data_IF_406621254239
#
_entry.id   IF_406621254239
#
_cell.length_a   1.000
_cell.length_b   1.000
_cell.length_c   1.000
_cell.angle_alpha   90.00
_cell.angle_beta   90.00
_cell.angle_gamma   90.00
#
_symmetry.space_group_name_H-M   'P 1'
#
loop_
_entity.id
_entity.type
_entity.pdbx_description
1 polymer ?
#
# COMPACT_ATOMS: atom_id res chain seq x y z
N UNK A 1 -12.09 18.74 0.68
CA UNK A 1 -13.34 18.88 0.95
C UNK A 1 -13.40 18.15 2.24
N UNK A 2 -14.05 18.68 3.23
CA UNK A 2 -14.29 17.98 4.41
C UNK A 2 -15.55 16.37 4.66
N UNK A 3 -14.80 16.04 5.68
CA UNK A 3 -15.77 14.76 6.18
C UNK A 3 -16.51 15.37 7.39
N UNK A 4 -17.69 15.38 7.72
CA UNK A 4 -18.49 15.37 8.74
C UNK A 4 -18.32 14.05 9.70
N UNK A 5 -18.77 14.14 11.04
CA UNK A 5 -18.91 13.07 11.86
C UNK A 5 -19.52 11.85 11.59
N UNK A 6 -20.86 12.29 11.21
CA UNK A 6 -21.95 10.93 10.54
C UNK A 6 -21.80 10.71 9.27
N UNK A 7 -20.95 11.08 8.44
CA UNK A 7 -20.26 10.77 7.44
C UNK A 7 -19.37 9.29 7.55
N UNK A 8 -18.18 9.79 8.69
CA UNK A 8 -16.98 8.87 8.74
C UNK A 8 -17.78 7.44 9.68
N UNK A 9 -19.43 8.20 10.54
CA UNK A 9 -19.64 6.85 10.88
C UNK A 9 -20.48 5.74 9.63
N UNK A 10 -21.05 6.64 9.04
CA UNK A 10 -21.62 6.07 7.59
C UNK A 10 -20.39 5.12 6.98
N UNK A 11 -19.48 5.53 7.20
CA UNK A 11 -18.44 4.76 6.16
C UNK A 11 -17.68 3.59 6.79
N UNK A 12 -17.49 3.74 8.26
CA UNK A 12 -17.36 2.81 8.95
C UNK A 12 -18.42 1.76 9.22
N UNK A 13 -19.66 1.73 9.39
CA UNK A 13 -20.82 1.27 9.24
C UNK A 13 -20.37 0.13 8.17
N UNK A 14 -20.30 0.82 6.73
CA UNK A 14 -20.48 0.00 5.44
C UNK A 14 -19.11 -0.92 5.57
N UNK A 15 -17.75 -0.12 5.62
CA UNK A 15 -16.38 -0.69 5.93
C UNK A 15 -16.41 -1.99 7.06
N UNK A 16 -17.41 -2.01 7.73
CA UNK A 16 -17.84 -2.90 9.29
C UNK A 16 -16.40 -2.98 10.52
N UNK A 17 -16.62 -1.47 10.59
CA UNK A 17 -15.11 -0.67 11.54
C UNK A 17 -16.04 -0.56 12.75
N UNK A 18 -15.38 -1.33 13.83
CA UNK A 18 -16.07 -0.81 15.08
C UNK A 18 -15.19 0.70 15.18
N UNK A 19 -15.92 1.55 15.63
CA UNK A 19 -14.94 2.88 15.62
C UNK A 19 -15.52 3.27 17.29
N UNK A 20 -15.14 4.08 17.91
CA UNK A 20 -15.42 4.58 19.50
C UNK A 20 -15.70 5.98 19.08
N UNK A 21 -16.97 6.73 19.83
CA UNK A 21 -17.77 7.44 19.69
C UNK A 21 -16.36 8.86 20.25
N UNK A 22 -15.91 8.88 21.05
CA UNK A 22 -14.55 9.39 21.08
C UNK A 22 -13.42 10.25 20.37
N UNK A 23 -13.17 9.16 19.13
CA UNK A 23 -12.26 8.97 18.02
C UNK A 23 -12.89 9.49 16.96
N UNK A 24 -14.20 9.70 16.69
CA UNK A 24 -15.04 9.66 15.39
C UNK A 24 -14.02 11.25 15.26
N UNK A 25 -14.20 12.47 15.69
CA UNK A 25 -13.67 13.81 15.68
C UNK A 25 -12.34 13.65 15.13
N UNK A 26 -11.49 13.32 15.60
CA UNK A 26 -10.27 12.54 14.93
C UNK A 26 -9.57 12.00 13.44
N UNK A 27 -10.85 10.85 13.36
CA UNK A 27 -10.52 10.07 12.27
C UNK A 27 -11.53 11.12 11.17
N UNK A 28 -12.45 12.02 11.20
CA UNK A 28 -13.35 13.11 10.41
C UNK A 28 -11.91 13.92 9.98
N UNK A 29 -11.24 14.52 10.99
CA UNK A 29 -10.06 15.63 10.68
C UNK A 29 -9.04 14.76 9.48
N UNK A 30 -8.55 13.80 10.36
CA UNK A 30 -7.09 13.01 9.23
C UNK A 30 -8.05 12.32 7.59
N UNK A 31 -9.20 12.08 7.72
CA UNK A 31 -9.67 11.47 6.81
C UNK A 31 -9.87 13.02 6.01
N UNK A 32 -9.97 13.81 6.24
CA UNK A 32 -10.55 15.65 5.91
C UNK A 32 -8.91 15.68 5.35
N UNK A 33 -8.14 15.87 6.03
CA UNK A 33 -6.50 16.16 5.09
C UNK A 33 -6.25 15.17 4.18
N UNK A 34 -6.24 14.39 4.62
CA UNK A 34 -6.12 13.23 3.32
C UNK A 34 -6.88 13.44 2.15
N UNK A 35 -8.13 13.94 2.32
CA UNK A 35 -8.62 14.20 1.15
C UNK A 35 -8.39 15.61 0.18
N UNK A 36 -8.08 17.06 1.33
CA UNK A 36 -7.37 17.73 0.92
C UNK A 36 -5.78 17.26 0.32
N UNK A 37 -5.48 16.64 0.51
CA UNK A 37 -3.66 15.80 -0.13
C UNK A 37 -4.44 15.23 -1.53
N UNK A 38 -5.30 14.58 -1.70
CA UNK A 38 -5.86 14.04 -2.94
C UNK A 38 -6.56 14.75 -4.02
N UNK A 39 -6.74 15.92 -3.40
CA UNK A 39 -7.41 17.32 -4.22
C UNK A 39 -6.02 17.83 -4.57
N UNK A 40 -4.95 17.98 -4.17
CA UNK A 40 -3.72 18.65 -3.93
C UNK A 40 -3.50 18.03 -5.57
N UNK A 41 -3.26 16.65 -5.12
CA UNK A 41 -2.53 15.62 -6.41
C UNK A 41 -3.21 15.84 -7.65
N UNK A 42 -4.81 15.87 -7.82
CA UNK A 42 -5.61 15.88 -8.93
C UNK A 42 -5.34 17.43 -9.88
N UNK A 43 -4.86 18.32 -8.76
CA UNK A 43 -4.51 19.45 -9.23
C UNK A 43 -3.45 19.53 -10.54
N UNK A 44 -2.38 18.46 -10.49
CA UNK A 44 -1.38 18.41 -11.69
C UNK A 44 -1.83 17.72 -12.65
N UNK A 45 -1.53 18.55 -14.04
CA UNK A 45 -2.20 17.96 -14.92
C UNK A 45 -0.95 16.68 -15.71
N UNK A 46 -2.23 15.34 -15.38
CA UNK A 46 -1.00 14.16 -15.79
C UNK A 46 -1.29 13.48 -16.93
N UNK A 47 -2.08 14.10 -17.80
CA UNK A 47 -2.67 14.02 -18.95
C UNK A 47 -1.68 13.08 -20.58
N UNK A 48 -0.93 13.65 -19.90
CA UNK A 48 0.51 13.81 -20.85
C UNK A 48 1.69 12.81 -20.49
N UNK A 49 1.11 12.69 -19.41
CA UNK A 49 2.72 11.83 -18.94
C UNK A 49 2.47 10.33 -18.68
N UNK A 50 3.26 9.75 -19.42
CA UNK A 50 3.43 8.29 -19.52
C UNK A 50 3.32 7.84 -17.64
N UNK A 51 3.30 6.92 -17.06
CA UNK A 51 3.44 6.25 -15.72
C UNK A 51 5.18 5.63 -16.44
N UNK A 52 5.41 5.81 -14.49
CA UNK A 52 6.66 5.36 -14.71
C UNK A 52 6.76 4.72 -13.67
N UNK A 53 7.01 3.32 -14.17
CA UNK A 53 7.02 2.13 -12.49
C UNK A 53 8.61 3.01 -11.74
N UNK A 54 9.95 2.97 -12.99
CA UNK A 54 11.31 3.05 -12.41
C UNK A 54 11.91 4.11 -13.60
N UNK A 55 12.48 5.04 -12.75
CA UNK A 55 13.13 6.43 -13.35
C UNK A 55 14.03 5.63 -14.60
N UNK A 56 14.86 5.14 -14.55
CA UNK A 56 15.76 3.60 -15.14
C UNK A 56 15.14 2.84 -15.77
N UNK A 57 15.69 2.23 -16.97
CA UNK A 57 15.28 0.89 -17.70
C UNK A 57 15.94 -0.28 -16.67
N UNK A 58 16.03 -0.60 -15.37
CA UNK A 58 16.68 -1.65 -14.89
C UNK A 58 16.07 -3.05 -14.79
N UNK A 59 16.71 -3.87 -15.39
CA UNK A 59 16.59 -5.22 -15.65
C UNK A 59 17.49 -5.69 -14.36
N UNK A 60 16.50 -7.16 -13.57
CA UNK A 60 16.77 -7.87 -12.32
C UNK A 60 18.00 -8.60 -13.19
N UNK A 61 19.43 -8.47 -12.12
CA UNK A 61 20.19 -9.55 -12.55
C UNK A 61 19.54 -11.19 -11.81
N UNK A 62 19.55 -12.05 -12.71
CA UNK A 62 18.79 -13.30 -12.36
C UNK A 62 20.07 -14.31 -12.13
N UNK A 63 19.69 -15.17 -11.49
CA UNK A 63 20.96 -16.04 -11.30
C UNK A 63 20.42 -17.12 -12.31
N UNK A 64 21.69 -18.09 -12.61
CA UNK A 64 21.76 -18.68 -14.33
C UNK A 64 20.94 -20.21 -13.12
N UNK A 65 20.26 -20.56 -14.12
CA UNK A 65 18.93 -21.86 -13.96
C UNK A 65 19.95 -22.98 -13.89
N UNK A 66 21.04 -22.97 -13.59
CA UNK A 66 21.71 -24.32 -13.33
C UNK A 66 21.90 -25.09 -11.69
N UNK A 67 22.01 -25.95 -11.74
CA UNK A 67 22.19 -26.87 -10.38
C UNK A 67 23.14 -26.71 -10.17
N UNK A 68 23.69 -26.26 -9.58
CA UNK A 68 25.24 -26.16 -9.08
C UNK A 68 25.33 -26.79 -8.04
N UNK A 69 24.54 -27.71 -7.19
CA UNK A 69 24.90 -28.06 -6.11
C UNK A 69 25.21 -29.56 -5.82
N UNK A 70 26.11 -29.59 -5.27
CA UNK A 70 26.15 -30.91 -4.75
C UNK A 70 25.66 -32.10 -3.99
N UNK A 71 25.44 -33.06 -4.05
CA UNK A 71 24.47 -34.20 -3.07
C UNK A 71 25.14 -34.14 -1.73
N UNK A 72 24.13 -32.96 -0.83
CA UNK A 72 24.64 -32.92 1.12
C UNK A 72 23.46 -34.12 1.26
N UNK A 73 22.73 -34.85 0.92
CA UNK A 73 21.54 -35.78 1.46
C UNK A 73 22.17 -36.21 2.29
N UNK A 74 23.32 -37.35 3.01
CA UNK A 74 23.67 -37.56 4.17
C UNK A 74 23.60 -36.51 4.93
N UNK A 75 24.37 -35.51 4.75
CA UNK A 75 24.33 -34.03 5.56
C UNK A 75 23.16 -33.98 6.22
N UNK A 76 21.88 -33.37 5.48
CA UNK A 76 20.52 -33.26 5.95
C UNK A 76 20.28 -34.09 6.50
N UNK A 77 20.52 -35.14 6.44
CA UNK A 77 19.53 -36.27 6.87
C UNK A 77 20.08 -36.81 8.65
N UNK A 78 21.42 -36.33 8.43
CA UNK A 78 21.90 -36.59 9.99
C UNK A 78 21.79 -35.60 10.96
N UNK A 79 20.95 -34.19 10.31
CA UNK A 79 20.24 -33.42 11.04
C UNK A 79 19.01 -33.57 11.65
N UNK A 80 18.34 -34.62 10.76
CA UNK A 80 17.12 -34.70 11.38
C UNK A 80 16.60 -35.40 12.80
#
# INVERSE_FOLDING_TARGET
MSLTADEVIKIAHLARLGIDENDIGAYANDLSNMLDLMTQMGETDTDTVQPMAHPMDQMQRLRSDEATETNQRESFQSLA
#
